data_IF_467333527289
#
_entry.id   IF_467333527289
#
_cell.length_a   1.000
_cell.length_b   1.000
_cell.length_c   1.000
_cell.angle_alpha   90.00
_cell.angle_beta   90.00
_cell.angle_gamma   90.00
#
_symmetry.space_group_name_H-M   'P 1'
#
loop_
_entity.id
_entity.type
_entity.pdbx_description
1 polymer ?
#
# COMPACT_ATOMS: atom_id res chain seq x y z
N UNK A 1 32.09 37.49 38.15
CA UNK A 1 30.57 37.16 38.79
C UNK A 1 29.84 37.73 37.29
N UNK A 2 29.64 36.43 36.76
CA UNK A 2 28.95 36.25 35.56
C UNK A 2 28.76 35.18 35.03
N UNK A 3 27.82 33.97 35.37
CA UNK A 3 27.56 33.15 34.61
C UNK A 3 25.97 32.53 35.62
N UNK A 4 25.21 32.76 34.76
CA UNK A 4 24.01 32.19 34.71
C UNK A 4 22.82 32.72 33.61
N UNK A 5 22.65 32.43 32.50
CA UNK A 5 21.43 32.71 31.74
C UNK A 5 21.28 32.01 30.51
N UNK A 6 21.80 30.84 30.27
CA UNK A 6 21.90 30.23 28.70
C UNK A 6 20.59 28.90 29.29
N UNK A 7 20.23 28.72 30.34
CA UNK A 7 19.42 27.32 30.47
C UNK A 7 17.67 27.61 30.43
N UNK A 8 17.48 28.77 30.69
CA UNK A 8 16.31 29.24 30.62
C UNK A 8 15.61 29.56 29.44
N UNK A 9 16.76 29.83 28.17
CA UNK A 9 15.91 30.63 27.26
C UNK A 9 15.97 29.11 26.28
N UNK A 10 16.79 27.58 26.01
CA UNK A 10 16.72 26.52 25.64
C UNK A 10 15.07 26.42 26.01
N UNK A 11 14.79 26.32 27.36
CA UNK A 11 13.43 25.52 27.70
C UNK A 11 12.74 26.48 27.25
N UNK A 12 12.55 27.66 27.35
CA UNK A 12 11.49 28.76 26.61
C UNK A 12 11.27 28.34 24.69
N UNK A 13 12.29 28.26 23.91
CA UNK A 13 12.31 27.25 22.32
C UNK A 13 11.79 26.40 22.34
N UNK A 14 12.41 25.13 23.40
CA UNK A 14 11.49 23.84 23.05
C UNK A 14 10.00 23.56 23.72
N UNK A 15 9.80 24.20 24.82
CA UNK A 15 8.19 24.75 24.86
C UNK A 15 7.29 25.26 23.86
N UNK A 16 8.04 25.93 23.08
CA UNK A 16 7.58 27.15 22.11
C UNK A 16 7.41 26.22 20.40
N UNK A 17 8.16 25.30 20.65
CA UNK A 17 8.41 24.01 19.61
C UNK A 17 7.49 23.14 19.73
N UNK A 18 7.42 22.94 21.39
CA UNK A 18 5.78 21.84 21.59
C UNK A 18 5.36 22.23 22.05
N UNK A 19 4.71 23.51 21.94
CA UNK A 19 3.31 24.12 21.52
C UNK A 19 2.71 24.33 20.29
N UNK A 20 3.90 24.44 18.84
CA UNK A 20 3.31 25.06 18.07
C UNK A 20 3.01 23.80 17.25
N UNK A 21 3.47 22.76 17.50
CA UNK A 21 3.16 21.26 17.59
C UNK A 21 1.38 20.42 17.75
N UNK A 22 1.76 20.86 19.10
CA UNK A 22 0.61 20.98 19.63
C UNK A 22 -1.21 21.61 19.12
N UNK A 23 -0.09 23.27 18.68
CA UNK A 23 -1.50 23.68 18.12
C UNK A 23 -1.78 23.36 16.81
N UNK A 24 -1.12 23.08 16.12
CA UNK A 24 -1.23 21.97 14.57
C UNK A 24 -1.53 20.99 14.77
N UNK A 25 -1.70 20.03 16.26
CA UNK A 25 -2.90 18.83 16.02
C UNK A 25 -4.02 19.01 16.09
N UNK A 26 -4.88 20.22 17.04
CA UNK A 26 -6.23 20.68 16.90
C UNK A 26 -6.72 21.12 16.05
N UNK A 27 -6.32 21.55 14.86
CA UNK A 27 -6.48 22.24 13.66
C UNK A 27 -7.27 21.10 12.71
N UNK A 28 -6.50 19.65 13.06
CA UNK A 28 -6.91 18.63 12.41
C UNK A 28 -8.06 18.00 11.99
N UNK A 29 -9.41 18.12 12.36
CA UNK A 29 -10.68 17.09 12.13
C UNK A 29 -10.92 18.47 11.18
N UNK A 30 -11.12 19.59 11.31
CA UNK A 30 -11.26 20.78 9.99
C UNK A 30 -10.61 20.22 8.45
N UNK A 31 -9.46 19.95 8.67
CA UNK A 31 -9.00 19.26 7.03
C UNK A 31 -9.70 18.25 6.13
N UNK A 32 -9.70 17.34 7.61
CA UNK A 32 -10.73 16.05 7.13
C UNK A 32 -12.48 16.62 6.18
N UNK A 33 -13.17 17.28 6.88
CA UNK A 33 -14.02 17.77 6.75
C UNK A 33 -14.41 18.92 5.63
N UNK A 34 -13.72 19.21 5.58
CA UNK A 34 -13.38 20.40 4.79
C UNK A 34 -13.31 19.94 3.34
N UNK A 35 -12.20 19.10 2.92
CA UNK A 35 -12.03 18.10 1.97
C UNK A 35 -13.02 17.38 1.57
N UNK A 36 -13.93 16.58 2.53
CA UNK A 36 -14.65 15.75 2.54
C UNK A 36 -16.05 16.51 1.67
N UNK A 37 -16.04 17.29 1.56
CA UNK A 37 -17.36 18.25 1.14
C UNK A 37 -17.55 18.50 -0.33
N UNK A 38 -16.37 18.52 -0.62
CA UNK A 38 -15.41 18.74 -2.18
C UNK A 38 -15.33 17.69 -2.73
N UNK A 39 -15.84 16.54 -2.23
CA UNK A 39 -15.93 15.37 -3.06
C UNK A 39 -17.34 15.12 -3.93
N UNK A 40 -17.33 14.33 -4.76
CA UNK A 40 -18.16 13.89 -5.66
C UNK A 40 -19.49 13.08 -5.19
N UNK A 41 -20.45 12.91 -5.41
CA UNK A 41 -21.62 12.40 -4.61
C UNK A 41 -21.01 11.07 -4.78
N UNK A 42 -20.00 10.13 -5.83
CA UNK A 42 -19.60 8.57 -6.03
C UNK A 42 -18.35 8.56 -4.94
N UNK A 43 -17.92 9.76 -4.96
CA UNK A 43 -16.04 9.27 -3.97
C UNK A 43 -17.15 9.40 -2.78
N UNK A 44 -18.35 10.23 -1.82
CA UNK A 44 -18.72 10.35 -0.56
C UNK A 44 -20.09 8.96 -0.54
N UNK A 45 -20.42 8.15 -1.69
CA UNK A 45 -20.96 7.02 -1.31
C UNK A 45 -20.32 5.73 -1.28
N UNK A 46 -18.80 5.85 -1.94
CA UNK A 46 -17.89 5.28 -1.74
C UNK A 46 -17.23 5.31 0.07
N UNK A 47 -16.74 6.39 -0.11
CA UNK A 47 -15.68 6.51 1.17
C UNK A 47 -16.42 7.51 1.97
N UNK A 48 -17.50 7.29 3.17
CA UNK A 48 -17.89 7.67 3.96
C UNK A 48 -17.50 8.33 5.61
N UNK A 49 -18.26 9.15 5.71
CA UNK A 49 -17.64 9.66 6.88
C UNK A 49 -16.98 8.85 8.18
N UNK A 50 -17.61 7.33 8.36
CA UNK A 50 -17.04 6.61 8.72
C UNK A 50 -15.78 5.93 8.74
N UNK A 51 -15.65 5.84 7.24
CA UNK A 51 -14.19 5.64 6.35
C UNK A 51 -13.28 6.76 6.83
N UNK A 52 -13.69 7.80 6.65
CA UNK A 52 -12.65 8.72 7.23
C UNK A 52 -12.04 8.74 8.68
N UNK A 53 -12.55 8.47 9.11
CA UNK A 53 -12.63 8.43 10.81
C UNK A 53 -11.62 7.21 11.21
N UNK A 54 -11.63 5.95 10.64
CA UNK A 54 -11.23 5.22 10.41
C UNK A 54 -9.84 4.98 9.94
N UNK A 55 -9.78 6.11 8.83
CA UNK A 55 -8.05 6.46 8.02
C UNK A 55 -7.33 7.17 9.41
N UNK A 56 -8.45 8.31 9.68
CA UNK A 56 -7.56 8.61 10.84
C UNK A 56 -6.78 8.13 11.77
N UNK A 57 -7.88 6.99 12.57
CA UNK A 57 -7.42 5.80 13.74
C UNK A 57 -5.88 5.29 13.20
N UNK A 58 -5.91 4.61 11.92
CA UNK A 58 -5.03 4.03 10.98
C UNK A 58 -3.38 4.66 11.09
N UNK A 59 -4.04 5.90 10.68
CA UNK A 59 -2.63 7.35 10.83
C UNK A 59 -2.23 7.18 12.52
N UNK A 60 -2.80 7.29 13.24
CA UNK A 60 -2.21 7.15 14.94
C UNK A 60 -1.25 5.89 15.20
N UNK A 61 -2.30 5.04 14.89
CA UNK A 61 -1.35 3.62 15.15
C UNK A 61 -0.36 3.50 14.13
N UNK A 62 -0.17 3.97 12.96
CA UNK A 62 0.67 3.37 12.41
C UNK A 62 1.83 4.47 12.56
N UNK A 63 1.58 6.21 13.22
CA UNK A 63 2.80 6.25 13.37
C UNK A 63 3.66 6.39 14.77
N UNK A 64 2.83 5.27 15.68
CA UNK A 64 3.13 4.92 16.80
C UNK A 64 4.30 3.46 16.65
N UNK A 65 3.57 2.85 15.43
CA UNK A 65 4.27 1.84 14.77
C UNK A 65 5.43 2.06 14.22
N UNK A 66 5.78 3.47 13.55
CA UNK A 66 6.38 3.66 12.49
C UNK A 66 7.81 4.28 13.44
N UNK A 67 7.85 4.98 14.56
CA UNK A 67 8.48 5.50 16.00
C UNK A 67 9.12 4.46 15.95
N UNK A 68 8.92 3.23 16.31
CA UNK A 68 9.69 1.99 17.05
C UNK A 68 10.14 1.44 16.25
N UNK A 69 10.42 1.14 14.77
CA UNK A 69 10.93 0.50 13.71
C UNK A 69 10.78 1.57 12.80
N UNK A 70 12.34 1.76 12.23
CA UNK A 70 12.73 2.11 10.94
C UNK A 70 13.20 1.09 10.28
N UNK A 71 12.24 0.56 9.12
CA UNK A 71 12.52 -0.89 7.85
C UNK A 71 13.71 -0.56 7.93
N UNK A 72 14.25 -1.64 7.50
CA UNK A 72 15.84 -1.67 7.43
C UNK A 72 15.94 -1.26 5.56
N UNK A 73 15.15 -0.98 4.49
CA UNK A 73 14.63 -0.80 3.71
C UNK A 73 15.07 0.91 3.63
N UNK A 74 14.04 1.84 4.68
CA UNK A 74 14.29 2.74 5.24
C UNK A 74 15.66 3.45 5.53
N UNK A 75 16.90 2.50 5.58
CA UNK A 75 17.75 2.98 6.06
C UNK A 75 19.15 2.99 4.95
N UNK A 76 19.23 3.52 4.25
CA UNK A 76 20.16 3.91 3.53
C UNK A 76 21.18 4.69 3.97
N UNK A 77 22.67 3.77 4.47
CA UNK A 77 23.63 4.24 4.80
C UNK A 77 24.25 5.04 3.89
N UNK A 78 24.12 6.51 3.81
CA UNK A 78 25.50 6.65 2.78
C UNK A 78 26.39 8.03 3.41
N UNK A 79 27.05 7.87 2.34
CA UNK A 79 28.52 9.14 2.90
C UNK A 79 27.85 10.32 2.43
N UNK A 80 27.80 10.84 3.26
CA UNK A 80 27.16 12.84 2.87
C UNK A 80 26.62 13.37 3.51
N UNK A 81 25.33 13.87 3.31
CA UNK A 81 24.14 14.84 2.92
C UNK A 81 23.02 14.28 3.48
N UNK A 82 23.01 13.88 5.17
CA UNK A 82 21.87 13.26 6.02
C UNK A 82 21.35 14.37 7.51
N UNK A 83 20.19 14.36 7.70
CA UNK A 83 20.07 15.28 9.23
C UNK A 83 20.98 14.50 9.90
N UNK A 84 21.11 13.45 10.06
CA UNK A 84 21.37 12.59 11.61
C UNK A 84 22.50 11.97 11.63
N UNK A 85 23.46 11.54 12.19
CA UNK A 85 24.38 10.98 12.06
C UNK A 85 24.17 9.48 13.08
N UNK A 86 24.74 8.76 11.91
CA UNK A 86 24.21 7.09 12.49
C UNK A 86 25.54 6.20 12.55
N UNK A 87 26.36 6.27 12.18
CA UNK A 87 27.69 5.95 12.48
C UNK A 87 28.79 6.02 11.96
N UNK A 88 29.61 5.73 12.92
CA UNK A 88 31.38 5.85 11.87
C UNK A 88 32.08 4.37 11.16
N UNK A 89 32.35 4.68 9.65
CA UNK A 89 32.73 3.78 9.03
C UNK A 89 34.15 3.71 9.05
N UNK A 90 35.24 2.94 8.63
CA UNK A 90 36.37 3.32 8.50
C UNK A 90 36.81 3.91 7.22
N UNK A 91 37.66 4.50 7.00
CA UNK A 91 37.99 5.09 5.77
C UNK A 91 38.50 4.00 4.47
N UNK A 92 38.24 3.99 3.49
CA UNK A 92 38.89 3.12 2.25
C UNK A 92 39.35 4.00 1.38
N UNK A 93 39.98 3.77 0.72
CA UNK A 93 40.65 4.09 -0.49
C UNK A 93 40.12 4.55 -1.31
N UNK A 94 39.63 5.47 -2.26
CA UNK A 94 38.20 5.86 -2.64
C UNK A 94 37.27 6.81 -2.49
N UNK A 95 36.79 6.64 -0.95
CA UNK A 95 36.05 7.34 -0.19
C UNK A 95 36.33 9.05 -0.30
N UNK A 96 35.45 9.55 -0.37
CA UNK A 96 34.98 10.98 -0.59
C UNK A 96 35.60 11.67 1.11
N UNK A 97 36.97 12.12 0.80
CA UNK A 97 37.78 12.73 2.22
C UNK A 97 37.08 14.19 2.68
N UNK A 98 35.72 14.51 2.09
CA UNK A 98 35.11 15.66 3.05
C UNK A 98 34.37 15.12 4.22
N UNK A 99 33.81 14.05 3.71
CA UNK A 99 32.76 13.49 5.06
C UNK A 99 34.16 12.73 6.27
N UNK A 100 34.96 12.68 5.91
CA UNK A 100 36.09 12.35 7.33
C UNK A 100 35.60 13.29 9.03
N UNK A 101 35.61 12.13 9.87
CA UNK A 101 35.91 12.84 10.79
C UNK A 101 36.99 13.24 11.82
N UNK A 102 37.35 14.89 11.35
CA UNK A 102 38.94 15.12 11.91
C UNK A 102 38.66 15.25 13.61
N UNK A 103 37.28 15.42 13.83
CA UNK A 103 37.29 15.63 15.59
C UNK A 103 37.91 13.94 16.19
N UNK A 104 36.93 12.78 15.74
CA UNK A 104 37.53 11.47 15.72
C UNK A 104 39.07 11.11 15.29
N UNK A 105 39.61 11.12 14.33
CA UNK A 105 41.12 11.21 14.05
C UNK A 105 41.32 11.62 15.32
N UNK A 106 41.40 13.08 15.65
CA UNK A 106 42.42 13.69 16.32
C UNK A 106 42.06 13.31 17.89
N UNK A 107 41.33 11.98 18.40
CA UNK A 107 40.71 11.65 19.09
C UNK A 107 41.47 10.00 19.56
N UNK A 108 41.58 9.44 17.81
CA UNK A 108 41.25 7.82 18.02
C UNK A 108 42.44 7.76 17.00
N UNK A 109 43.15 8.41 16.27
CA UNK A 109 44.13 8.62 15.50
C UNK A 109 44.04 7.32 14.23
N UNK A 110 42.65 7.48 14.26
CA UNK A 110 41.78 6.84 12.81
C UNK A 110 40.98 7.01 11.86
N UNK A 111 41.04 7.01 10.84
CA UNK A 111 40.13 7.75 9.54
C UNK A 111 38.98 7.12 9.24
N UNK A 112 38.15 7.71 10.34
CA UNK A 112 36.60 6.95 10.09
C UNK A 112 35.57 7.74 9.44
N UNK A 113 35.08 7.73 8.16
CA UNK A 113 33.74 8.70 7.56
C UNK A 113 32.61 8.33 8.56
N UNK A 114 31.92 9.69 8.77
CA UNK A 114 30.79 9.91 8.96
C UNK A 114 29.86 9.22 8.23
N UNK A 115 28.97 8.37 8.58
CA UNK A 115 27.56 7.81 7.49
C UNK A 115 26.60 8.73 8.25
N UNK A 116 25.52 9.16 7.57
CA UNK A 116 24.82 9.77 7.88
C UNK A 116 23.50 9.15 7.84
N UNK A 117 22.24 9.09 8.47
CA UNK A 117 21.35 8.19 8.23
C UNK A 117 20.42 9.20 6.80
N UNK A 118 20.10 8.80 5.81
CA UNK A 118 19.11 9.43 5.13
C UNK A 118 18.21 8.52 4.92
N UNK A 119 16.49 9.46 5.53
CA UNK A 119 15.34 9.22 4.96
C UNK A 119 15.02 8.83 3.95
N UNK A 120 14.90 7.55 3.24
CA UNK A 120 14.67 7.31 1.75
C UNK A 120 12.70 7.20 1.85
N UNK A 121 12.17 8.35 1.38
CA UNK A 121 10.97 8.38 0.91
C UNK A 121 10.67 6.71 0.20
N UNK A 122 9.76 5.77 1.03
CA UNK A 122 9.72 5.15 0.35
C UNK A 122 8.43 5.37 -1.05
N UNK A 123 8.61 4.57 -2.42
CA UNK A 123 7.76 4.32 -3.44
C UNK A 123 6.70 3.77 -3.12
N UNK A 124 5.58 3.74 -3.29
CA UNK A 124 4.16 2.99 -3.02
C UNK A 124 3.93 2.96 -3.97
N UNK A 125 3.19 1.98 -4.78
CA UNK A 125 2.79 1.62 -6.04
C UNK A 125 0.93 0.84 -5.59
N UNK A 126 0.02 1.33 -5.79
CA UNK A 126 -0.91 0.79 -5.77
C UNK A 126 -1.61 0.48 -6.73
N UNK A 127 -1.67 -0.76 -6.69
CA UNK A 127 -1.94 -1.77 -8.43
C UNK A 127 -4.35 -2.25 -7.89
N UNK A 128 -4.68 -2.10 -8.35
CA UNK A 128 -6.19 -2.13 -7.94
C UNK A 128 -7.14 -2.65 -9.08
N UNK A 129 -7.07 -3.90 -8.92
CA UNK A 129 -8.38 -4.46 -9.94
C UNK A 129 -9.84 -3.99 -9.99
N UNK A 130 -10.31 -3.16 -11.00
CA UNK A 130 -11.57 -2.82 -11.27
C UNK A 130 -12.31 -3.36 -12.12
N UNK A 131 -11.68 -5.02 -12.38
CA UNK A 131 -12.89 -5.90 -13.63
C UNK A 131 -13.79 -6.29 -13.68
N UNK A 132 -14.43 -6.85 -14.59
CA UNK A 132 -15.73 -7.88 -14.18
C UNK A 132 -15.76 -8.66 -12.97
N UNK A 133 -15.25 -9.27 -12.81
CA UNK A 133 -14.81 -10.36 -11.52
C UNK A 133 -14.84 -9.68 -10.40
N UNK A 134 -14.54 -8.46 -10.32
CA UNK A 134 -14.48 -7.70 -8.94
C UNK A 134 -15.87 -6.85 -8.84
N UNK A 135 -16.87 -6.73 -9.27
CA UNK A 135 -18.20 -6.47 -9.28
C UNK A 135 -19.17 -7.52 -8.41
N UNK A 136 -18.37 -8.99 -8.48
CA UNK A 136 -19.36 -9.88 -8.01
C UNK A 136 -18.97 -9.86 -6.28
N UNK A 137 -20.63 -10.25 -5.42
CA UNK A 137 -20.23 -10.64 -4.32
C UNK A 137 -21.03 -9.64 -3.92
N UNK A 138 -21.33 -9.88 -2.47
CA UNK A 138 -22.00 -8.79 -1.30
C UNK A 138 -21.66 -8.55 0.06
N UNK A 139 -20.96 -7.46 0.44
CA UNK A 139 -20.58 -6.10 -0.75
C UNK A 139 -19.29 -6.42 -1.72
N UNK A 140 -19.89 -5.86 -2.99
CA UNK A 140 -18.98 -5.79 -3.95
C UNK A 140 -17.48 -6.24 -3.81
N UNK A 141 -16.71 -6.75 -4.28
CA UNK A 141 -15.07 -7.07 -3.80
C UNK A 141 -14.03 -5.49 -4.12
N UNK A 142 -14.85 -4.86 -5.23
CA UNK A 142 -13.90 -3.73 -5.74
C UNK A 142 -14.15 -2.35 -5.01
N UNK A 143 -15.18 -2.66 -4.12
CA UNK A 143 -15.99 -1.38 -3.39
C UNK A 143 -14.65 -1.62 -1.86
N UNK A 144 -14.62 -2.57 -1.68
CA UNK A 144 -13.28 -3.29 -0.66
C UNK A 144 -12.03 -2.87 -0.93
N UNK A 145 -11.89 -3.40 -2.51
CA UNK A 145 -10.28 -3.18 -2.88
C UNK A 145 -9.76 -1.39 -2.82
N UNK A 146 -11.47 -0.74 -3.34
CA UNK A 146 -10.91 0.68 -3.60
C UNK A 146 -10.69 1.53 -1.86
N UNK A 147 -11.63 0.57 -0.97
CA UNK A 147 -11.40 1.28 0.10
C UNK A 147 -10.05 0.66 1.01
N UNK A 148 -9.54 -0.43 0.57
CA UNK A 148 -8.54 -1.09 1.29
C UNK A 148 -6.96 -0.12 0.42
N UNK A 149 -7.20 0.00 -0.91
CA UNK A 149 -5.99 1.27 -1.37
C UNK A 149 -6.39 2.32 -1.17
N UNK A 150 -7.18 2.91 -0.64
CA UNK A 150 -7.22 4.24 -0.44
C UNK A 150 -6.65 3.97 1.24
N UNK A 151 -6.88 3.35 2.16
CA UNK A 151 -6.43 3.18 3.57
C UNK A 151 -4.66 3.16 3.60
N UNK A 152 -4.40 2.18 2.36
CA UNK A 152 -3.30 2.03 2.06
C UNK A 152 -2.23 3.22 1.95
N UNK A 153 -3.04 3.97 0.85
CA UNK A 153 -2.60 5.13 0.28
C UNK A 153 -2.52 6.32 1.12
N UNK A 154 -3.55 6.44 2.16
CA UNK A 154 -3.18 7.14 3.29
C UNK A 154 -2.42 7.05 4.34
N UNK A 155 -1.80 5.66 4.43
CA UNK A 155 -1.13 5.86 5.22
C UNK A 155 0.26 6.24 5.00
N UNK A 156 0.78 5.63 3.71
CA UNK A 156 2.08 6.00 3.03
C UNK A 156 2.13 7.76 2.77
N UNK A 157 0.81 8.56 2.50
CA UNK A 157 0.64 10.15 2.21
C UNK A 157 1.16 10.51 3.79
N UNK A 158 0.38 10.26 4.81
CA UNK A 158 0.94 10.70 6.11
C UNK A 158 2.10 10.24 6.35
N UNK A 159 3.07 8.87 6.12
CA UNK A 159 4.47 9.24 6.21
C UNK A 159 5.45 9.76 5.57
N UNK A 160 4.70 10.36 4.32
CA UNK A 160 5.12 11.76 3.10
C UNK A 160 5.99 10.92 2.12
N UNK A 161 5.47 9.20 2.34
CA UNK A 161 6.17 8.58 1.08
C UNK A 161 5.36 8.83 -0.13
N UNK A 162 6.16 8.28 -1.46
CA UNK A 162 5.43 8.51 -2.90
C UNK A 162 4.36 7.51 -3.58
N UNK A 163 3.31 8.30 -3.52
CA UNK A 163 1.92 7.06 -3.84
C UNK A 163 2.49 7.08 -4.89
N UNK A 164 1.68 6.14 -5.80
CA UNK A 164 1.33 6.19 -7.55
C UNK A 164 0.11 5.32 -7.36
N UNK A 165 -1.11 5.64 -7.14
CA UNK A 165 -2.33 4.62 -7.53
C UNK A 165 -2.76 4.14 -9.03
N UNK A 166 -3.00 3.06 -9.05
CA UNK A 166 -3.53 2.49 -10.60
C UNK A 166 -4.79 1.90 -10.30
N UNK A 167 -5.21 2.28 -11.47
CA UNK A 167 -6.75 1.04 -11.46
C UNK A 167 -6.13 0.11 -12.76
N UNK A 168 -7.01 -0.74 -13.26
CA UNK A 168 -6.91 -1.64 -14.29
C UNK A 168 -8.06 -2.47 -14.76
N UNK A 169 -8.48 -2.46 -16.00
CA UNK A 169 -10.20 -3.12 -16.78
C UNK A 169 -9.43 -3.09 -17.85
N UNK A 170 -9.91 -4.14 -18.73
CA UNK A 170 -10.23 -4.05 -19.53
C UNK A 170 -9.35 -3.64 -20.65
N UNK A 171 -7.48 -4.50 -20.20
CA UNK A 171 -6.42 -3.77 -21.15
C UNK A 171 -6.18 -2.68 -20.70
N UNK A 172 -6.87 -1.33 -19.89
CA UNK A 172 -6.13 -0.27 -20.13
C UNK A 172 -5.86 -0.09 -18.35
N UNK A 173 -4.86 0.56 -18.02
CA UNK A 173 -3.92 1.06 -16.68
C UNK A 173 -4.32 2.61 -16.64
N UNK A 174 -5.21 3.17 -15.64
CA UNK A 174 -5.09 3.79 -15.25
C UNK A 174 -4.11 4.52 -14.25
N UNK A 175 -3.73 5.82 -14.03
CA UNK A 175 -2.61 5.87 -13.19
C UNK A 175 -2.44 7.38 -12.76
N UNK A 176 -2.71 7.47 -11.10
CA UNK A 176 -2.43 8.80 -10.65
C UNK A 176 -1.16 8.74 -9.55
N UNK A 177 0.01 9.95 -10.37
CA UNK A 177 0.71 10.38 -9.41
C UNK A 177 0.36 11.23 -8.05
N UNK A 178 0.92 11.02 -7.08
CA UNK A 178 0.60 12.02 -5.74
C UNK A 178 1.98 12.46 -5.80
N UNK A 179 1.94 13.91 -5.10
CA UNK A 179 2.47 14.77 -4.66
C UNK A 179 2.74 14.36 -3.06
N UNK A 180 3.84 14.64 -2.18
CA UNK A 180 3.79 14.19 -0.77
C UNK A 180 2.41 14.96 -0.08
N UNK A 181 2.24 14.55 1.00
CA UNK A 181 1.52 14.89 2.31
C UNK A 181 -0.06 14.87 1.83
N UNK A 182 -0.80 14.51 2.80
CA UNK A 182 -2.01 13.74 3.63
C UNK A 182 -3.25 14.81 3.15
N UNK A 183 -3.04 16.08 2.39
CA UNK A 183 -4.33 16.78 1.66
C UNK A 183 -4.18 15.90 0.49
N UNK A 184 -3.04 14.94 -0.14
CA UNK A 184 -3.31 14.54 -1.84
C UNK A 184 -4.19 13.36 -1.30
N UNK A 185 -4.87 12.89 -0.42
CA UNK A 185 -6.03 11.50 -0.30
C UNK A 185 -6.66 11.79 -1.21
N UNK A 186 -7.80 13.07 -0.80
CA UNK A 186 -9.02 13.44 -1.86
C UNK A 186 -8.63 13.12 -3.53
N UNK A 187 -7.38 13.25 -4.02
CA UNK A 187 -7.44 13.19 -5.06
C UNK A 187 -7.13 11.62 -5.36
N UNK A 188 -6.87 10.88 -4.41
CA UNK A 188 -6.95 9.79 -4.32
C UNK A 188 -8.40 9.06 -4.01
N UNK A 189 -9.11 9.70 -3.58
CA UNK A 189 -10.58 8.90 -3.26
C UNK A 189 -11.53 9.58 -4.53
N UNK A 190 -11.05 10.37 -5.45
CA UNK A 190 -12.23 10.68 -6.67
C UNK A 190 -11.33 9.82 -7.37
N UNK A 191 -9.96 9.88 -7.65
CA UNK A 191 -9.45 8.80 -8.86
C UNK A 191 -10.06 7.65 -8.52
N UNK A 192 -9.72 7.23 -7.20
CA UNK A 192 -10.37 5.84 -7.19
C UNK A 192 -12.00 5.33 -7.20
N UNK A 193 -12.71 6.78 -7.09
CA UNK A 193 -14.32 6.81 -7.46
C UNK A 193 -15.07 6.23 -8.54
N UNK A 194 -14.12 7.47 -9.21
CA UNK A 194 -14.07 7.58 -11.20
C UNK A 194 -13.36 6.43 -11.78
N UNK A 195 -12.92 5.58 -11.26
CA UNK A 195 -12.22 4.35 -11.95
C UNK A 195 -13.26 3.69 -12.72
N UNK A 196 -13.09 3.66 -14.08
CA UNK A 196 -13.78 2.63 -15.06
C UNK A 196 -14.12 1.55 -13.94
N UNK A 197 -15.22 0.48 -14.17
CA UNK A 197 -15.61 -0.78 -13.62
C UNK A 197 -15.80 -1.96 -15.03
N UNK A 198 -15.79 -2.98 -14.44
CA UNK A 198 -15.82 -4.29 -14.96
C UNK A 198 -15.06 -4.15 -16.92
N UNK A 199 -15.26 -5.21 -17.51
CA UNK A 199 -14.52 -5.79 -18.45
C UNK A 199 -13.54 -6.97 -17.87
N UNK A 200 -12.17 -7.53 -18.66
CA UNK A 200 -11.68 -8.19 -18.42
C UNK A 200 -10.63 -7.80 -17.72
N UNK A 201 -10.36 -8.84 -17.01
CA UNK A 201 -8.92 -9.20 -16.21
C UNK A 201 -7.55 -9.09 -16.80
N UNK A 202 -6.49 -8.95 -17.08
CA UNK A 202 -5.02 -9.33 -17.07
C UNK A 202 -3.94 -8.88 -16.53
N UNK A 203 -3.48 -9.28 -14.96
CA UNK A 203 -3.07 -8.45 -14.09
C UNK A 203 -1.17 -8.60 -15.37
N UNK A 204 -0.58 -9.71 -16.05
CA UNK A 204 0.39 -9.35 -17.25
C UNK A 204 0.42 -8.26 -17.83
N UNK A 205 -0.21 -7.65 -18.36
CA UNK A 205 -0.72 -6.13 -18.86
C UNK A 205 -0.68 -5.51 -18.39
N UNK A 206 -1.31 -5.32 -16.73
CA UNK A 206 -1.51 -4.36 -16.17
C UNK A 206 0.14 -4.00 -15.85
N UNK A 207 1.08 -4.79 -15.27
CA UNK A 207 2.00 -4.99 -14.20
C UNK A 207 3.04 -4.31 -15.79
N UNK A 208 2.99 -4.56 -16.70
CA UNK A 208 3.93 -4.47 -17.84
C UNK A 208 3.66 -2.54 -18.36
N UNK A 209 2.41 -1.94 -18.37
CA UNK A 209 2.14 -1.13 -18.58
C UNK A 209 2.58 -0.12 -17.37
N UNK A 210 2.19 -0.82 -15.86
CA UNK A 210 2.81 0.41 -14.79
C UNK A 210 4.36 0.10 -14.98
N UNK A 211 5.01 -0.89 -15.37
CA UNK A 211 6.32 -0.47 -15.43
C UNK A 211 7.02 0.20 -15.47
N UNK A 212 6.54 0.77 -16.99
CA UNK A 212 6.35 1.02 -18.29
C UNK A 212 6.45 2.86 -17.58
N UNK A 213 6.17 3.22 -16.84
CA UNK A 213 5.68 4.59 -16.15
C UNK A 213 6.60 4.70 -14.93
N UNK A 214 7.14 3.27 -14.38
CA UNK A 214 7.47 3.33 -12.61
C UNK A 214 9.04 3.16 -13.17
N UNK A 215 9.62 4.19 -13.10
CA UNK A 215 11.05 4.30 -13.68
C UNK A 215 11.95 3.73 -12.20
N UNK A 216 11.15 3.75 -11.11
CA UNK A 216 12.17 3.76 -9.58
C UNK A 216 11.40 2.73 -9.03
N UNK A 217 12.47 2.01 -8.29
CA UNK A 217 11.87 0.68 -7.48
C UNK A 217 11.44 1.06 -6.30
N UNK A 218 10.75 0.33 -5.66
CA UNK A 218 9.51 0.56 -4.26
C UNK A 218 8.64 -0.72 -4.36
N UNK A 219 8.09 -0.56 -3.10
CA UNK A 219 6.85 -1.60 -2.84
C UNK A 219 5.55 -1.60 -3.91
N UNK A 220 5.21 -2.71 -4.32
CA UNK A 220 3.96 -2.59 -5.02
C UNK A 220 2.82 -3.19 -4.36
N UNK A 221 1.92 -2.69 -3.98
CA UNK A 221 0.85 -3.90 -3.76
C UNK A 221 -0.36 -3.61 -4.57
N UNK A 222 -0.56 -5.40 -4.89
CA UNK A 222 -1.59 -5.41 -6.05
C UNK A 222 -2.86 -6.07 -5.10
N UNK A 223 -3.50 -5.22 -5.93
CA UNK A 223 -5.70 -5.51 -4.17
C UNK A 223 -6.52 -6.36 -6.22
N UNK A 224 -6.65 -7.50 -5.63
CA UNK A 224 -7.14 -8.31 -7.00
C UNK A 224 -7.27 -9.81 -6.34
N UNK A 225 -9.08 -10.15 -6.85
CA UNK A 225 -9.07 -11.55 -6.94
C UNK A 225 -8.46 -12.84 -7.41
N UNK A 226 -7.13 -12.38 -8.01
CA UNK A 226 -6.42 -12.96 -8.88
C UNK A 226 -6.95 -13.85 -10.15
N UNK A 227 -7.82 -14.24 -9.69
CA UNK A 227 -8.83 -15.04 -11.26
C UNK A 227 -8.97 -14.82 -12.76
N UNK A 228 -8.13 -15.22 -13.01
CA UNK A 228 -7.82 -15.09 -14.70
C UNK A 228 -9.42 -15.38 -15.59
N UNK A 229 -9.32 -15.13 -16.61
CA UNK A 229 -10.47 -15.44 -17.51
C UNK A 229 -9.84 -16.56 -18.26
N UNK A 230 -10.27 -17.69 -18.80
CA UNK A 230 -9.39 -19.17 -19.56
C UNK A 230 -8.78 -19.06 -20.10
N UNK A 231 -8.57 -17.59 -20.68
CA UNK A 231 -7.38 -17.70 -21.83
C UNK A 231 -5.87 -17.04 -21.06
N UNK A 232 -6.15 -16.33 -19.99
CA UNK A 232 -5.12 -16.30 -18.93
C UNK A 232 -5.59 -16.18 -17.54
N UNK A 233 -5.76 -17.40 -17.33
CA UNK A 233 -5.65 -17.89 -16.11
C UNK A 233 -4.41 -17.46 -15.80
N UNK A 234 -3.21 -18.12 -15.80
CA UNK A 234 -1.88 -17.69 -14.91
C UNK A 234 -1.45 -16.15 -15.46
N UNK A 235 -1.97 -15.49 -15.96
CA UNK A 235 -1.76 -14.08 -16.01
C UNK A 235 -1.81 -13.30 -14.87
N UNK A 236 -2.05 -13.88 -13.61
CA UNK A 236 -1.69 -13.17 -12.05
C UNK A 236 0.02 -13.20 -12.22
N UNK A 237 0.52 -14.50 -12.38
CA UNK A 237 2.09 -15.29 -12.47
C UNK A 237 2.68 -14.47 -12.72
N UNK A 238 2.37 -14.32 -14.07
CA UNK A 238 3.24 -13.60 -15.17
C UNK A 238 3.33 -11.95 -14.45
N UNK A 239 2.38 -11.46 -14.43
CA UNK A 239 2.40 -9.90 -13.90
C UNK A 239 2.98 -9.63 -12.21
N UNK A 240 2.75 -10.38 -11.92
CA UNK A 240 3.54 -10.45 -10.21
C UNK A 240 5.05 -10.77 -10.23
N UNK A 241 5.56 -11.96 -11.31
CA UNK A 241 6.63 -12.57 -11.56
C UNK A 241 7.66 -10.69 -12.41
N UNK A 242 6.73 -9.87 -13.41
CA UNK A 242 7.18 -9.11 -13.89
C UNK A 242 7.60 -8.01 -13.20
N UNK A 243 6.46 -7.39 -11.78
CA UNK A 243 6.74 -6.79 -10.78
C UNK A 243 8.09 -6.79 -10.25
N UNK A 244 8.39 -8.00 -9.69
CA UNK A 244 9.45 -8.80 -8.77
C UNK A 244 10.72 -8.33 -9.73
N UNK A 245 10.90 -8.94 -11.24
CA UNK A 245 11.82 -8.89 -11.86
C UNK A 245 12.28 -7.36 -12.32
N UNK A 246 11.65 -6.25 -12.11
CA UNK A 246 11.77 -4.85 -12.20
C UNK A 246 12.08 -4.79 -10.57
N UNK A 247 12.02 -5.43 -9.99
CA UNK A 247 13.22 -4.66 -8.74
C UNK A 247 12.36 -4.28 -7.54
N UNK A 248 10.81 -4.89 -7.40
CA UNK A 248 9.89 -4.00 -6.89
C UNK A 248 9.64 -5.07 -5.66
N UNK A 249 9.72 -4.74 -4.58
CA UNK A 249 9.48 -5.57 -3.42
C UNK A 249 7.50 -5.76 -3.74
N UNK A 250 7.01 -6.95 -4.13
CA UNK A 250 5.51 -6.83 -4.77
C UNK A 250 4.93 -7.99 -3.33
N UNK A 251 3.72 -7.28 -2.89
CA UNK A 251 2.57 -7.76 -1.93
C UNK A 251 1.34 -7.75 -2.96
N UNK A 252 0.71 -9.35 -2.74
CA UNK A 252 -0.51 -9.74 -3.29
C UNK A 252 -1.48 -9.81 -2.29
N UNK A 253 -2.39 -8.69 -2.47
CA UNK A 253 -3.86 -8.75 -1.55
C UNK A 253 -5.09 -9.32 -2.22
N UNK A 254 -5.28 -10.26 -1.73
CA UNK A 254 -6.35 -10.98 -2.64
C UNK A 254 -7.42 -11.03 -1.90
N UNK A 255 -8.48 -10.54 -2.84
CA UNK A 255 -9.71 -10.32 -2.00
C UNK A 255 -10.90 -11.24 -2.88
N UNK A 256 -11.77 -11.92 -1.82
CA UNK A 256 -12.77 -12.56 -2.25
C UNK A 256 -13.72 -12.31 -1.56
N UNK A 257 -15.30 -12.73 -1.95
CA UNK A 257 -16.28 -12.48 -1.09
C UNK A 257 -17.00 -13.67 -0.14
N UNK A 258 -17.56 -13.57 0.64
CA UNK A 258 -18.38 -14.63 1.10
C UNK A 258 -19.38 -15.41 0.21
N UNK A 259 -19.44 -15.09 -0.72
CA UNK A 259 -20.45 -15.99 -1.50
C UNK A 259 -18.96 -16.90 -2.68
N UNK A 260 -18.39 -16.35 -2.79
CA UNK A 260 -17.38 -17.20 -2.96
C UNK A 260 -16.69 -18.20 -3.14
N UNK A 261 -16.43 -18.10 -1.11
CA UNK A 261 -16.34 -19.23 -0.61
C UNK A 261 -17.10 -19.85 0.14
N UNK A 262 -18.71 -19.84 -0.05
CA UNK A 262 -19.75 -20.46 0.02
C UNK A 262 -20.86 -19.78 -0.46
N UNK A 263 -21.27 -20.56 -2.14
CA UNK A 263 -22.09 -20.33 -3.04
C UNK A 263 -23.54 -20.44 -3.01
N UNK A 264 -24.02 -19.57 -2.19
CA UNK A 264 -25.62 -19.11 -2.09
C UNK A 264 -26.42 -20.67 -2.61
N UNK A 265 -26.05 -20.62 -4.52
CA UNK A 265 -27.36 -20.95 -5.28
C UNK A 265 -27.31 -22.48 -5.26
N UNK A 266 -28.07 -23.15 -5.30
CA UNK A 266 -29.00 -24.68 -5.37
C UNK A 266 -29.91 -24.62 -6.48
N UNK A 267 -30.26 -25.83 -7.45
CA UNK A 267 -31.21 -25.66 -8.34
C UNK A 267 -30.88 -25.24 -9.76
N UNK A 268 -31.57 -25.24 -10.44
CA UNK A 268 -31.61 -24.39 -12.15
C UNK A 268 -31.12 -22.96 -12.00
N UNK A 269 -30.20 -22.39 -12.26
CA UNK A 269 -30.01 -21.39 -11.97
C UNK A 269 -28.90 -20.98 -13.53
N UNK A 270 -29.10 -19.62 -13.61
CA UNK A 270 -28.49 -19.17 -14.82
C UNK A 270 -27.01 -18.16 -14.28
N UNK A 271 -26.35 -18.59 -14.53
CA UNK A 271 -24.72 -18.27 -14.60
C UNK A 271 -24.38 -17.32 -15.40
N UNK A 272 -24.37 -15.76 -14.88
CA UNK A 272 -23.48 -14.67 -16.36
C UNK A 272 -22.14 -14.42 -15.79
N UNK A 273 -21.36 -15.06 -17.09
CA UNK A 273 -19.93 -14.34 -16.88
C UNK A 273 -19.84 -13.02 -16.90
N UNK A 274 -19.24 -12.55 -15.86
CA UNK A 274 -18.87 -11.21 -14.85
C UNK A 274 -18.20 -10.17 -16.23
N UNK A 275 -16.96 -11.20 -16.85
CA UNK A 275 -15.85 -10.27 -17.87
C UNK A 275 -16.60 -10.35 -18.97
N UNK A 276 -17.41 -11.13 -19.10
CA UNK A 276 -17.75 -11.24 -20.96
C UNK A 276 -19.05 -11.03 -21.00
N UNK A 277 -19.94 -11.34 -20.16
CA UNK A 277 -21.17 -11.02 -20.26
C UNK A 277 -22.36 -12.39 -20.65
N UNK A 278 -21.61 -14.11 -21.31
CA UNK A 278 -22.03 -14.35 -21.70
C UNK A 278 -23.02 -15.58 -20.50
N UNK A 279 -24.37 -15.79 -20.81
CA UNK A 279 -25.01 -16.56 -19.30
C UNK A 279 -24.92 -18.00 -19.84
N UNK A 280 -24.99 -18.87 -18.78
CA UNK A 280 -25.31 -20.39 -18.95
C UNK A 280 -25.81 -20.66 -18.33
N UNK A 281 -27.04 -21.39 -18.41
CA UNK A 281 -27.86 -22.18 -17.48
C UNK A 281 -27.54 -23.26 -17.05
N UNK A 282 -27.66 -23.37 -15.46
CA UNK A 282 -26.37 -24.80 -15.35
C UNK A 282 -27.22 -25.21 -13.82
N UNK A 283 -27.70 -26.37 -13.42
CA UNK A 283 -28.47 -26.98 -12.54
C UNK A 283 -27.46 -27.29 -11.50
N UNK A 284 -27.19 -26.94 -10.24
CA UNK A 284 -26.38 -26.76 -9.47
C UNK A 284 -26.38 -28.10 -8.33
N UNK A 285 -26.23 -28.86 -8.50
CA UNK A 285 -26.17 -29.98 -7.56
C UNK A 285 -25.53 -29.66 -6.56
N UNK A 286 -25.59 -30.93 -5.25
CA UNK A 286 -24.51 -30.67 -4.80
C UNK A 286 -23.06 -31.24 -4.71
N UNK A 287 -23.25 -32.20 -5.62
CA UNK A 287 -21.63 -32.63 -6.29
C UNK A 287 -20.91 -31.77 -7.17
N UNK A 288 -21.72 -30.55 -7.55
CA UNK A 288 -21.35 -29.15 -8.53
C UNK A 288 -20.59 -28.18 -7.72
N UNK A 289 -21.06 -28.22 -6.78
CA UNK A 289 -20.56 -27.24 -5.80
C UNK A 289 -19.51 -27.76 -4.90
N UNK A 290 -19.64 -29.25 -4.44
CA UNK A 290 -17.99 -29.60 -3.72
C UNK A 290 -17.05 -29.68 -4.92
N UNK A 291 -17.20 -29.55 -6.69
CA UNK A 291 -16.00 -29.65 -7.31
C UNK A 291 -15.65 -28.32 -7.49
N UNK A 292 -16.78 -27.21 -7.40
CA UNK A 292 -16.19 -26.16 -7.38
C UNK A 292 -15.64 -25.39 -6.06
N UNK A 293 -15.97 -25.66 -4.88
CA UNK A 293 -14.73 -25.85 -3.55
C UNK A 293 -13.52 -26.69 -3.40
N UNK A 294 -13.58 -27.86 -4.40
CA UNK A 294 -12.25 -28.40 -4.63
C UNK A 294 -11.00 -27.77 -5.28
N UNK A 295 -11.69 -27.17 -6.51
CA UNK A 295 -11.29 -26.48 -7.49
C UNK A 295 -10.46 -25.10 -7.00
N UNK A 296 -11.59 -24.20 -6.13
CA UNK A 296 -10.82 -23.11 -5.30
C UNK A 296 -10.15 -23.73 -4.02
N UNK A 297 -9.76 -24.62 -3.82
CA UNK A 297 -8.86 -24.91 -2.97
C UNK A 297 -7.43 -25.35 -3.64
N UNK A 298 -7.48 -25.78 -4.53
CA UNK A 298 -6.89 -26.39 -5.21
C UNK A 298 -5.99 -24.47 -5.88
N UNK A 299 -6.63 -24.10 -6.51
CA UNK A 299 -6.28 -22.28 -6.76
C UNK A 299 -5.98 -21.67 -5.81
N UNK A 300 -6.43 -21.47 -4.41
CA UNK A 300 -5.65 -21.10 -3.31
C UNK A 300 -4.06 -21.95 -3.06
N UNK A 301 -4.05 -23.01 -2.98
CA UNK A 301 -3.21 -23.88 -2.16
C UNK A 301 -1.91 -23.77 -3.33
N UNK A 302 -2.28 -23.49 -4.68
CA UNK A 302 -0.96 -23.33 -5.88
C UNK A 302 -0.80 -21.68 -5.85
N UNK A 303 -1.65 -20.37 -5.20
CA UNK A 303 -1.44 -19.22 -5.53
C UNK A 303 -0.26 -19.21 -4.20
N UNK A 304 -0.42 -20.03 -3.00
CA UNK A 304 -0.20 -19.76 -1.84
C UNK A 304 1.55 -20.38 -2.12
N UNK A 305 1.72 -21.67 -2.81
CA UNK A 305 2.93 -22.23 -2.87
C UNK A 305 3.88 -21.28 -3.92
N UNK A 306 2.91 -20.83 -4.89
CA UNK A 306 4.01 -19.65 -5.96
C UNK A 306 4.17 -18.67 -5.34
N UNK A 307 3.40 -17.91 -4.67
CA UNK A 307 3.86 -16.61 -4.09
C UNK A 307 4.94 -17.08 -3.20
N UNK A 308 4.75 -18.11 -1.90
CA UNK A 308 5.61 -18.30 -1.49
C UNK A 308 6.95 -18.90 -1.66
N UNK A 309 7.22 -19.67 -2.88
CA UNK A 309 8.43 -20.26 -3.11
C UNK A 309 9.05 -18.56 -4.30
N UNK A 310 8.39 -17.48 -4.41
CA UNK A 310 9.03 -16.37 -4.81
C UNK A 310 9.58 -15.24 -3.30
N UNK A 311 9.44 -15.63 -2.48
CA UNK A 311 9.32 -14.79 -1.40
C UNK A 311 8.04 -13.33 -1.83
N UNK A 312 7.38 -13.73 -2.10
CA UNK A 312 6.08 -11.78 -2.36
C UNK A 312 4.99 -12.63 -1.27
N UNK A 313 5.27 -11.48 -0.68
CA UNK A 313 4.19 -11.59 0.27
C UNK A 313 3.04 -11.37 0.27
N UNK A 314 1.93 -12.50 0.60
CA UNK A 314 0.57 -12.06 -0.27
C UNK A 314 -0.24 -12.87 1.63
N UNK A 315 -1.34 -11.93 1.11
CA UNK A 315 -2.59 -11.86 2.24
C UNK A 315 -4.22 -12.10 1.39
N UNK A 316 -5.34 -12.65 2.26
CA UNK A 316 -6.74 -12.66 1.79
C UNK A 316 -7.19 -12.14 2.68
N UNK A 317 -8.49 -11.45 2.25
CA UNK A 317 -9.66 -10.93 3.09
C UNK A 317 -10.57 -11.18 2.37
N UNK A 318 -11.92 -11.12 2.97
CA UNK A 318 -13.25 -11.06 2.27
C UNK A 318 -13.69 -9.44 2.17
N UNK A 319 -14.68 -9.44 1.66
CA UNK A 319 -14.92 -8.14 1.04
C UNK A 319 -16.47 -7.30 2.21
N UNK A 320 -16.62 -8.66 3.15
CA UNK A 320 -17.19 -7.89 4.25
C UNK A 320 -15.94 -7.32 5.51
N UNK A 321 -14.97 -8.07 5.22
CA UNK A 321 -13.92 -7.23 6.57
C UNK A 321 -13.66 -5.99 6.58
N UNK A 322 -13.16 -5.87 8.11
CA UNK A 322 -12.98 -4.28 8.86
C UNK A 322 -11.85 -4.06 7.65
N UNK A 323 -11.48 -2.99 7.04
CA UNK A 323 -10.47 -2.73 6.18
C UNK A 323 -9.03 -1.93 6.91
N UNK A 324 -9.52 -1.58 8.32
CA UNK A 324 -8.71 -1.26 9.49
C UNK A 324 -8.06 -1.94 9.72
N UNK A 325 -8.61 -3.37 10.32
CA UNK A 325 -8.30 -4.28 10.72
C UNK A 325 -6.77 -5.30 9.57
N UNK A 326 -7.68 -5.32 8.76
CA UNK A 326 -6.74 -6.11 7.35
C UNK A 326 -6.00 -5.09 7.26
N UNK A 327 -5.41 -3.43 7.02
CA UNK A 327 -4.11 -3.00 6.80
C UNK A 327 -3.71 -3.15 8.08
N UNK A 328 -3.26 -3.53 9.41
CA UNK A 328 -3.38 -3.36 10.30
C UNK A 328 -2.23 -4.98 10.14
N UNK A 329 -2.91 -6.08 9.66
CA UNK A 329 -2.58 -7.27 9.57
C UNK A 329 -1.18 -7.15 7.80
N UNK A 330 -1.36 -6.10 7.84
CA UNK A 330 -0.93 -5.98 6.32
C UNK A 330 0.71 -5.49 6.74
N UNK A 331 0.57 -4.54 8.11
CA UNK A 331 1.72 -3.68 8.10
C UNK A 331 2.67 -4.74 9.30
N UNK A 332 1.90 -5.70 10.11
CA UNK A 332 2.48 -6.19 10.58
C UNK A 332 3.05 -7.46 10.21
N UNK A 333 2.58 -8.47 8.88
CA UNK A 333 3.14 -9.04 8.16
C UNK A 333 4.27 -8.45 7.64
N UNK A 334 4.31 -7.19 6.84
CA UNK A 334 5.48 -6.51 6.40
C UNK A 334 6.64 -6.19 7.34
N UNK A 335 7.03 -6.56 8.57
CA UNK A 335 7.46 -6.12 9.56
C UNK A 335 7.28 -4.64 9.95
N UNK A 336 6.12 -3.97 10.10
CA UNK A 336 6.32 -2.47 10.20
C UNK A 336 5.81 -2.51 11.15
N UNK A 337 5.41 -3.23 11.99
CA UNK A 337 4.51 -3.44 13.20
C UNK A 337 4.96 -4.63 14.12
N UNK A 338 5.59 -4.61 15.08
CA UNK A 338 5.29 -5.46 16.10
C UNK A 338 4.17 -5.62 17.17
#
# INVERSE_FOLDING_TARGET
>A
MHRMDTGAEQDRQDASLGAADAAADESRPQLLATGYAALDDRARALFDTAFLQKLEYLRIVSRRAFAGLQPASRRGLRTGAGLEFAEHRPYAVGDDFRYLDWAAYGRLDKLLLRLFQQDQDLRIGLMTDTSGSMLTGRPPKVDFARRLTAALAYVGLANLDRIRVSTWADGEVRSLRTRRGRGQIYAVLEFLASAPLGGRTNLALAAKQFCQHAAERGLVVVVSDFLGDAEHAESYQEGLALLDYHGHEVWALGVESPEDAAPPWQGDVELLDSETGETRAVRLTPEQAARYQARRREFLHRFDAWTTERGIAHLRATSDADVADLVLDVFRRGGFIR
#
